data_IF_919561422316
#
_entry.id   IF_919561422316
#
_cell.length_a   1.000
_cell.length_b   1.000
_cell.length_c   1.000
_cell.angle_alpha   90.00
_cell.angle_beta   90.00
_cell.angle_gamma   90.00
#
_symmetry.space_group_name_H-M   'P 1'
#
loop_
_entity.id
_entity.type
_entity.pdbx_description
1 polymer ?
#
# COMPACT_ATOMS: atom_id res chain seq x y z
N UNK A 1 -40.79 51.09 -7.20
CA UNK A 1 -41.26 50.89 -5.19
C UNK A 1 -40.37 50.56 -4.40
N UNK A 2 -39.14 51.56 -4.26
CA UNK A 2 -39.16 52.23 -2.94
C UNK A 2 -38.93 50.88 -1.61
N UNK A 3 -37.95 51.07 -0.92
CA UNK A 3 -37.19 51.74 -0.39
C UNK A 3 -36.36 51.37 0.99
N UNK A 4 -35.24 51.72 1.05
CA UNK A 4 -34.38 52.55 2.13
C UNK A 4 -34.32 51.54 3.33
N UNK A 5 -33.00 51.38 3.35
CA UNK A 5 -32.00 51.84 4.49
C UNK A 5 -32.40 52.13 5.95
N UNK A 6 -31.35 51.41 6.86
CA UNK A 6 -30.62 52.65 7.61
C UNK A 6 -29.57 51.96 8.68
N UNK A 7 -28.53 52.51 8.77
CA UNK A 7 -27.05 52.54 8.96
C UNK A 7 -27.41 53.01 10.66
N UNK A 8 -26.31 52.50 11.53
CA UNK A 8 -26.40 53.17 12.59
C UNK A 8 -24.92 52.90 12.86
N UNK A 9 -23.89 53.92 13.40
CA UNK A 9 -22.57 53.90 13.82
C UNK A 9 -22.81 54.11 15.79
N UNK A 10 -21.84 53.75 16.25
CA UNK A 10 -21.35 54.68 17.72
C UNK A 10 -20.76 54.14 18.36
N UNK A 11 -19.39 53.99 19.09
CA UNK A 11 -18.59 54.77 18.98
C UNK A 11 -17.38 54.64 19.96
N UNK A 12 -16.21 54.72 20.01
CA UNK A 12 -15.10 54.90 20.88
C UNK A 12 -15.11 55.49 22.15
N UNK A 13 -14.82 54.52 23.04
CA UNK A 13 -14.05 55.05 24.32
C UNK A 13 -12.79 54.21 24.89
N UNK A 14 -11.85 55.22 25.10
CA UNK A 14 -10.52 54.90 25.90
C UNK A 14 -10.53 54.86 27.26
N UNK A 15 -10.29 54.34 27.51
CA UNK A 15 -9.16 54.79 29.27
C UNK A 15 -8.03 54.07 29.09
N UNK A 16 -7.31 55.69 29.40
CA UNK A 16 -5.53 55.55 30.17
C UNK A 16 -5.57 54.97 31.47
N UNK A 17 -4.48 54.57 31.48
CA UNK A 17 -3.03 54.75 32.52
C UNK A 17 -3.88 54.80 34.32
N UNK A 18 -2.88 53.55 34.73
CA UNK A 18 -1.90 54.51 35.98
C UNK A 18 -0.86 53.53 36.63
N UNK A 19 0.31 53.16 36.82
CA UNK A 19 1.05 52.82 36.90
C UNK A 19 1.41 53.00 38.48
N UNK A 20 1.96 52.44 39.17
CA UNK A 20 2.49 52.28 40.55
C UNK A 20 3.66 50.91 40.65
N UNK A 21 4.78 51.93 41.06
CA UNK A 21 5.98 51.44 41.28
C UNK A 21 6.43 51.53 42.52
N UNK A 22 6.72 50.17 43.50
CA UNK A 22 7.19 50.09 44.60
C UNK A 22 8.48 49.28 44.58
N UNK A 23 9.43 49.46 44.92
CA UNK A 23 10.77 48.56 45.00
C UNK A 23 11.10 47.74 46.33
N UNK A 24 11.65 46.69 45.95
CA UNK A 24 12.79 46.23 46.93
C UNK A 24 12.57 44.51 47.46
N UNK A 25 13.33 43.69 47.27
CA UNK A 25 14.16 43.46 48.02
C UNK A 25 14.91 41.90 47.17
N UNK A 26 16.03 41.67 47.16
CA UNK A 26 16.94 40.99 47.09
C UNK A 26 16.62 40.13 47.66
N UNK A 27 16.55 38.45 47.60
CA UNK A 27 16.83 37.42 48.07
C UNK A 27 17.71 36.10 46.80
N UNK A 28 19.19 36.34 47.20
CA UNK A 28 19.84 35.35 46.82
C UNK A 28 19.24 33.71 47.29
N UNK A 29 18.89 32.64 46.52
CA UNK A 29 18.41 31.30 46.68
C UNK A 29 18.88 30.94 45.77
N UNK A 30 20.41 29.92 46.21
CA UNK A 30 20.71 29.26 44.99
C UNK A 30 20.31 27.66 45.10
N UNK A 31 19.82 27.86 43.65
CA UNK A 31 19.07 26.39 43.72
C UNK A 31 20.08 25.73 42.52
N UNK A 32 20.88 24.75 43.04
CA UNK A 32 21.59 23.89 42.20
C UNK A 32 20.60 23.28 40.40
N UNK A 33 21.10 24.19 39.62
CA UNK A 33 20.83 23.76 38.20
C UNK A 33 21.13 22.30 38.08
N UNK A 34 19.79 21.65 37.62
CA UNK A 34 19.90 20.02 36.84
C UNK A 34 20.06 20.74 35.56
N UNK A 35 21.07 20.03 35.17
CA UNK A 35 21.26 20.27 33.70
C UNK A 35 20.52 19.07 32.87
N UNK A 36 19.63 19.91 32.59
CA UNK A 36 18.44 19.15 31.45
C UNK A 36 19.28 18.70 29.97
N UNK A 37 19.78 17.81 29.92
CA UNK A 37 20.21 17.41 28.30
C UNK A 37 19.32 17.55 27.60
N UNK A 38 19.29 18.98 27.18
CA UNK A 38 18.83 19.11 25.35
C UNK A 38 19.22 18.18 24.72
N UNK A 39 18.45 17.53 24.15
CA UNK A 39 18.24 16.89 23.07
C UNK A 39 18.58 17.39 21.73
N UNK A 40 18.60 17.17 20.53
CA UNK A 40 19.22 18.18 19.52
C UNK A 40 18.14 18.98 19.14
N UNK A 41 17.99 20.06 19.05
CA UNK A 41 16.40 20.51 18.44
C UNK A 41 16.68 20.08 17.21
N UNK A 42 15.33 20.17 16.65
CA UNK A 42 15.04 19.62 15.30
C UNK A 42 15.36 20.76 14.24
N UNK A 43 16.25 20.57 13.05
CA UNK A 43 16.28 21.96 12.66
C UNK A 43 14.77 22.45 12.33
N UNK A 44 14.53 23.62 12.21
CA UNK A 44 13.44 24.35 11.91
C UNK A 44 12.75 23.88 10.24
N UNK A 45 13.15 23.18 9.39
CA UNK A 45 12.82 22.95 8.23
C UNK A 45 11.74 21.90 7.70
N UNK A 46 10.80 22.17 7.01
CA UNK A 46 9.81 20.80 7.07
C UNK A 46 10.54 19.42 6.53
N UNK A 47 10.11 18.85 6.72
CA UNK A 47 11.18 17.17 6.20
C UNK A 47 10.62 16.70 4.57
N UNK A 48 11.67 16.74 3.66
CA UNK A 48 11.76 16.68 2.51
C UNK A 48 11.83 15.41 2.32
N UNK A 49 10.62 14.52 1.56
CA UNK A 49 10.61 13.03 0.94
C UNK A 49 10.58 13.00 -0.17
N UNK A 50 11.58 12.02 -0.59
CA UNK A 50 11.74 11.63 -2.16
C UNK A 50 11.10 10.49 -2.42
N UNK A 51 10.08 10.00 -3.86
CA UNK A 51 9.63 9.18 -3.71
C UNK A 51 9.80 8.72 -5.23
N UNK A 52 10.21 7.34 -5.32
CA UNK A 52 10.43 6.93 -7.01
C UNK A 52 9.62 5.97 -7.03
N UNK A 53 9.08 5.84 -8.04
CA UNK A 53 7.99 5.19 -8.74
C UNK A 53 8.41 4.42 -10.04
N UNK A 54 8.89 3.13 -10.61
CA UNK A 54 9.15 2.48 -11.38
C UNK A 54 7.91 2.05 -11.84
N UNK A 55 7.37 3.48 -12.96
CA UNK A 55 6.06 2.74 -13.50
C UNK A 55 4.88 3.97 -13.69
N UNK A 56 3.79 3.91 -14.42
CA UNK A 56 2.92 5.46 -13.96
C UNK A 56 2.08 5.37 -12.79
N UNK A 57 2.16 6.54 -12.42
CA UNK A 57 1.52 6.84 -11.18
C UNK A 57 -0.06 6.82 -11.58
N UNK A 58 -0.46 6.04 -12.66
CA UNK A 58 -1.70 6.48 -13.19
C UNK A 58 -2.14 4.92 -13.45
N UNK A 59 -1.52 4.23 -12.91
CA UNK A 59 -1.85 2.75 -13.43
C UNK A 59 -3.46 2.05 -12.70
N UNK A 60 -3.63 2.48 -12.21
CA UNK A 60 -5.28 2.39 -11.38
C UNK A 60 -4.58 1.17 -10.48
N UNK A 61 -3.44 0.83 -9.94
CA UNK A 61 -2.88 -0.48 -9.20
C UNK A 61 -1.56 0.01 -8.92
N UNK A 62 -0.65 -0.59 -8.47
CA UNK A 62 0.47 -0.77 -7.65
C UNK A 62 1.11 0.46 -7.15
N UNK A 63 1.69 1.29 -8.55
CA UNK A 63 2.63 2.52 -8.56
C UNK A 63 1.22 3.33 -7.94
N UNK A 64 0.58 3.83 -8.46
CA UNK A 64 -0.82 4.62 -8.15
C UNK A 64 -1.05 4.35 -6.65
N UNK A 65 -1.09 3.65 -6.35
CA UNK A 65 -1.26 3.37 -4.56
C UNK A 65 -0.14 3.67 -4.04
N UNK A 66 1.03 3.07 -4.09
CA UNK A 66 2.33 3.84 -3.56
C UNK A 66 2.12 5.12 -3.45
N UNK A 67 2.25 6.03 -4.62
CA UNK A 67 2.02 7.36 -4.27
C UNK A 67 1.30 7.87 -3.88
N UNK A 68 -0.27 7.76 -3.78
CA UNK A 68 -1.68 7.95 -2.51
C UNK A 68 -0.55 7.97 -2.02
N UNK A 69 -0.11 7.11 -1.17
CA UNK A 69 0.64 6.97 0.40
C UNK A 69 1.50 8.12 0.29
N UNK A 70 2.09 8.37 -0.29
CA UNK A 70 3.25 9.18 -0.08
C UNK A 70 2.41 10.90 -0.48
N UNK A 71 0.99 11.51 -1.05
CA UNK A 71 0.23 12.27 -1.08
C UNK A 71 -0.26 12.62 0.66
N UNK A 72 -0.55 11.52 1.17
CA UNK A 72 -1.32 11.09 2.08
C UNK A 72 -0.34 11.85 3.13
N UNK A 73 1.21 11.60 3.27
CA UNK A 73 1.89 11.76 3.97
C UNK A 73 2.13 13.09 3.98
N UNK A 74 2.47 14.03 2.46
CA UNK A 74 1.97 14.90 2.45
C UNK A 74 0.85 15.68 3.04
N UNK A 75 -0.45 15.41 2.85
CA UNK A 75 -1.27 16.12 3.43
C UNK A 75 -1.42 16.27 4.97
N UNK A 76 -1.25 15.20 5.27
CA UNK A 76 -1.87 14.77 6.64
C UNK A 76 -0.32 14.94 7.66
N UNK A 77 0.92 14.83 7.51
CA UNK A 77 1.63 15.04 8.03
C UNK A 77 3.00 16.26 7.76
N UNK A 78 2.70 17.32 6.97
CA UNK A 78 2.64 18.35 6.23
C UNK A 78 4.27 18.22 5.81
N UNK A 79 4.75 17.33 5.37
CA UNK A 79 5.65 17.31 4.82
C UNK A 79 5.88 17.99 3.34
N UNK A 80 7.41 17.82 3.07
CA UNK A 80 7.49 18.22 1.38
C UNK A 80 8.10 17.04 0.72
N UNK A 81 7.04 17.19 -0.56
CA UNK A 81 7.48 15.68 -1.72
C UNK A 81 8.02 16.26 -2.52
N UNK A 82 8.91 15.23 -3.34
CA UNK A 82 9.74 15.44 -4.03
C UNK A 82 9.41 13.71 -5.13
N UNK A 83 9.31 13.50 -6.28
CA UNK A 83 9.29 12.30 -7.15
C UNK A 83 9.83 12.03 -8.61
N UNK A 84 9.85 11.14 -8.46
CA UNK A 84 10.58 10.48 -10.12
C UNK A 84 9.28 9.44 -10.65
N UNK A 85 8.32 9.20 -11.64
CA UNK A 85 8.20 8.48 -11.95
C UNK A 85 8.07 8.22 -13.50
N UNK A 86 7.30 7.04 -13.84
CA UNK A 86 7.44 6.36 -15.30
C UNK A 86 8.78 5.37 -16.24
N UNK A 87 9.75 5.18 -15.39
CA UNK A 87 10.87 5.03 -15.72
C UNK A 87 10.94 3.20 -15.56
N UNK A 88 11.28 2.60 -16.45
CA UNK A 88 11.51 1.13 -16.31
C UNK A 88 12.29 0.66 -14.82
N UNK A 89 11.63 -0.55 -14.67
CA UNK A 89 12.18 -1.17 -13.69
C UNK A 89 13.41 -1.93 -13.14
N UNK A 90 14.61 -1.41 -14.16
CA UNK A 90 15.98 -1.35 -14.45
C UNK A 90 17.07 -0.90 -13.77
N UNK A 91 17.66 -2.29 -13.14
CA UNK A 91 18.96 -1.10 -11.51
C UNK A 91 19.78 -0.37 -12.59
N UNK A 92 19.41 -0.21 -13.69
CA UNK A 92 20.67 0.71 -13.95
C UNK A 92 20.11 2.47 -14.57
N UNK A 93 18.76 2.60 -14.39
CA UNK A 93 17.73 3.17 -14.31
C UNK A 93 17.65 3.83 -13.02
N UNK A 94 17.30 2.92 -12.25
CA UNK A 94 16.85 3.01 -10.77
C UNK A 94 17.57 3.91 -9.59
N UNK A 95 18.81 3.07 -10.27
CA UNK A 95 20.51 3.86 -9.38
C UNK A 95 20.55 5.59 -9.35
N UNK A 96 20.48 6.25 -10.32
CA UNK A 96 20.68 6.92 -10.72
C UNK A 96 19.65 7.90 -9.99
N UNK A 97 18.26 7.62 -10.48
CA UNK A 97 16.92 8.11 -9.63
C UNK A 97 17.16 8.23 -8.44
N UNK A 98 17.10 7.15 -7.64
CA UNK A 98 17.41 7.25 -6.07
C UNK A 98 18.67 8.28 -5.94
N UNK A 99 19.96 8.36 -6.45
CA UNK A 99 20.97 9.32 -6.29
C UNK A 99 20.43 10.65 -6.37
N UNK A 100 19.69 10.99 -7.01
CA UNK A 100 19.37 11.97 -7.90
C UNK A 100 18.26 12.70 -6.34
N UNK A 101 17.32 11.76 -6.15
CA UNK A 101 16.33 11.86 -4.85
C UNK A 101 17.20 12.68 -3.74
N UNK A 102 18.02 12.05 -3.41
CA UNK A 102 19.20 12.37 -1.89
C UNK A 102 20.17 13.38 -2.40
N UNK A 103 20.49 13.48 -3.19
CA UNK A 103 21.21 15.03 -3.86
C UNK A 103 20.54 16.25 -3.85
N UNK A 104 19.40 16.32 -4.01
CA UNK A 104 18.68 17.41 -4.28
C UNK A 104 17.78 17.53 -2.69
N UNK A 105 18.38 16.34 -1.28
CA UNK A 105 18.38 17.38 -0.31
C UNK A 105 17.28 16.27 0.56
N UNK A 106 16.58 15.37 -0.09
CA UNK A 106 15.86 14.12 0.36
C UNK A 106 16.37 13.63 1.71
N UNK A 107 15.48 13.81 3.00
CA UNK A 107 16.25 13.21 4.01
C UNK A 107 15.87 12.01 4.33
N UNK A 108 14.68 11.61 3.64
CA UNK A 108 14.01 10.23 3.41
C UNK A 108 13.62 10.09 2.29
N UNK A 109 14.08 8.79 1.50
CA UNK A 109 13.87 8.62 0.00
C UNK A 109 13.59 6.78 0.83
N UNK A 110 11.96 7.29 -0.61
CA UNK A 110 10.94 5.82 -0.40
C UNK A 110 10.97 5.52 -1.98
N UNK A 111 11.47 4.19 -2.13
CA UNK A 111 11.62 3.68 -3.25
C UNK A 111 9.89 2.71 -3.01
N UNK A 112 8.97 3.22 -3.98
CA UNK A 112 8.34 2.16 -4.32
C UNK A 112 8.21 0.36 -5.12
N UNK A 113 8.31 -0.54 -4.11
CA UNK A 113 8.20 -1.86 -5.13
C UNK A 113 9.71 -2.60 -4.90
N UNK A 114 9.44 -3.97 -4.56
CA UNK A 114 10.66 -4.20 -4.56
C UNK A 114 11.26 -4.78 -5.60
N UNK A 115 11.42 -4.29 -6.79
CA UNK A 115 12.01 -3.97 -7.63
C UNK A 115 13.36 -2.83 -7.79
N UNK A 116 13.12 -1.96 -6.32
CA UNK A 116 14.28 -1.46 -6.46
C UNK A 116 15.30 -1.97 -5.18
N UNK A 117 14.94 -3.16 -4.47
CA UNK A 117 15.82 -3.62 -3.24
C UNK A 117 17.27 -3.34 -3.36
N UNK A 118 17.90 -4.17 -5.11
CA UNK A 118 19.06 -3.61 -5.39
C UNK A 118 19.83 -2.60 -5.47
N UNK A 119 19.17 -1.50 -6.06
CA UNK A 119 19.28 -0.20 -6.85
C UNK A 119 18.84 0.46 -5.09
N UNK A 120 18.03 0.56 -4.15
CA UNK A 120 18.23 1.30 -2.94
C UNK A 120 19.57 0.47 -2.09
N UNK A 121 19.79 -0.64 -1.87
CA UNK A 121 21.00 -1.17 -1.28
C UNK A 121 22.60 -0.67 -1.61
N UNK A 122 22.49 -0.07 -3.15
CA UNK A 122 23.91 0.19 -3.92
C UNK A 122 23.71 1.72 -3.29
N UNK A 123 22.51 2.59 -3.45
CA UNK A 123 22.41 4.03 -2.77
C UNK A 123 22.84 4.53 -1.50
N UNK A 124 21.57 3.32 -0.86
CA UNK A 124 22.50 4.15 0.61
C UNK A 124 23.26 3.98 0.81
N UNK A 125 24.35 3.08 0.90
CA UNK A 125 25.45 2.87 1.29
C UNK A 125 26.19 4.24 0.74
N UNK A 126 26.51 4.78 -0.42
CA UNK A 126 26.63 5.85 -0.60
C UNK A 126 26.15 7.52 0.17
N UNK A 127 25.21 7.55 0.73
CA UNK A 127 24.65 8.33 1.11
C UNK A 127 23.73 8.03 2.52
N UNK A 128 24.87 8.13 3.16
CA UNK A 128 24.66 7.57 5.07
C UNK A 128 23.66 8.76 5.75
N UNK A 129 23.22 9.94 5.05
CA UNK A 129 22.75 10.71 6.01
C UNK A 129 21.28 10.73 5.46
N UNK A 130 21.17 10.32 4.49
CA UNK A 130 19.84 10.01 3.96
C UNK A 130 19.22 8.69 4.07
N UNK A 131 17.94 8.65 4.94
CA UNK A 131 17.48 7.84 5.03
C UNK A 131 16.58 6.91 3.95
N UNK A 132 16.56 5.45 3.51
CA UNK A 132 15.89 4.99 2.86
C UNK A 132 14.83 3.63 3.01
N UNK A 133 13.97 3.67 1.93
CA UNK A 133 13.03 2.69 2.30
C UNK A 133 12.59 1.83 0.92
N UNK A 134 12.38 0.76 1.29
CA UNK A 134 11.66 0.00 0.36
C UNK A 134 10.59 -0.28 0.67
N UNK A 135 9.54 0.24 -0.05
CA UNK A 135 7.90 -0.56 0.24
C UNK A 135 7.85 -1.76 -0.64
N UNK A 136 7.03 -2.70 -0.11
CA UNK A 136 7.05 -4.02 -1.12
C UNK A 136 8.53 -4.83 -0.78
N UNK A 137 9.75 -4.22 -0.11
CA UNK A 137 10.88 -4.47 -0.06
C UNK A 137 11.01 -5.68 0.44
N UNK A 138 12.14 -6.29 0.63
CA UNK A 138 13.06 -7.77 1.10
C UNK A 138 14.75 -6.93 1.63
N UNK A 139 14.85 -5.69 2.00
CA UNK A 139 16.15 -5.35 2.22
C UNK A 139 16.42 -3.92 3.48
N UNK A 140 17.47 -4.51 3.95
CA UNK A 140 17.76 -3.76 5.29
C UNK A 140 19.15 -3.46 5.50
N UNK A 141 19.50 -1.95 5.99
CA UNK A 141 20.89 -1.74 6.09
C UNK A 141 20.93 -0.66 7.86
N UNK A 142 22.31 0.48 8.01
CA UNK A 142 22.08 1.30 8.63
C UNK A 142 21.54 2.39 8.30
N UNK A 143 20.96 2.44 7.41
CA UNK A 143 19.83 3.55 7.07
C UNK A 143 18.91 3.61 5.74
N UNK A 144 18.74 1.49 6.06
CA UNK A 144 17.71 1.37 4.67
C UNK A 144 17.15 0.34 5.44
N UNK A 145 15.77 0.04 5.18
CA UNK A 145 14.59 -0.69 5.99
C UNK A 145 13.55 -0.97 4.68
N UNK A 146 13.01 -1.75 5.06
CA UNK A 146 11.40 -2.05 3.92
C UNK A 146 10.31 -1.99 5.16
N UNK A 147 9.29 -1.42 4.38
CA UNK A 147 7.86 -1.65 4.70
C UNK A 147 6.89 -2.64 3.73
N UNK A 148 6.47 -3.82 4.29
CA UNK A 148 6.65 -5.10 3.36
C UNK A 148 4.79 -5.30 3.62
N UNK A 149 3.76 -4.60 2.99
CA UNK A 149 2.33 -4.95 2.79
C UNK A 149 1.85 -6.63 2.26
N UNK A 150 1.62 -7.39 3.06
CA UNK A 150 1.56 -8.94 3.04
C UNK A 150 0.51 -9.31 2.12
N UNK A 151 0.27 -8.97 1.08
CA UNK A 151 -1.13 -9.32 -0.10
C UNK A 151 -1.23 -10.29 -0.19
N UNK A 152 -0.49 -11.35 0.04
CA UNK A 152 -0.16 -12.85 0.09
C UNK A 152 -1.31 -13.27 1.46
N UNK A 153 -1.35 -12.34 2.13
CA UNK A 153 -2.84 -13.12 3.78
C UNK A 153 -4.00 -12.78 2.69
N UNK A 154 -4.13 -11.45 1.91
CA UNK A 154 -5.76 -11.27 1.53
C UNK A 154 -5.64 -12.21 0.04
N UNK A 155 -5.07 -12.93 -0.41
CA UNK A 155 -4.86 -13.37 -1.73
C UNK A 155 -5.46 -15.12 -1.20
N UNK A 156 -4.73 -15.20 -0.03
CA UNK A 156 -5.16 -16.84 0.45
C UNK A 156 -6.79 -16.79 1.11
N UNK A 157 -7.26 -15.68 1.52
CA UNK A 157 -8.48 -15.82 1.48
C UNK A 157 -9.20 -15.69 0.19
N UNK A 158 -9.05 -14.57 -0.97
CA UNK A 158 -9.98 -15.14 -1.88
C UNK A 158 -9.72 -16.55 -2.37
N UNK A 159 -8.42 -17.32 -2.01
CA UNK A 159 -8.65 -18.76 -2.61
C UNK A 159 -9.53 -19.12 -1.79
N UNK A 160 -9.45 -19.30 -0.64
CA UNK A 160 -11.12 -19.86 0.16
C UNK A 160 -12.22 -19.15 -0.29
N UNK A 161 -12.66 -17.94 -0.77
CA UNK A 161 -13.64 -17.48 -1.19
C UNK A 161 -14.04 -18.26 -2.58
N UNK A 162 -13.14 -17.99 -3.63
CA UNK A 162 -13.19 -18.59 -4.50
C UNK A 162 -13.87 -20.46 -4.78
N UNK A 163 -12.73 -21.45 -3.69
CA UNK A 163 -13.19 -22.51 -3.62
C UNK A 163 -14.49 -22.83 -3.46
N UNK A 164 -15.53 -21.95 -2.39
CA UNK A 164 -16.69 -22.01 -1.75
C UNK A 164 -17.24 -21.38 -2.85
N UNK A 165 -17.28 -20.59 -3.71
CA UNK A 165 -17.93 -19.99 -4.43
C UNK A 165 -18.23 -20.23 -5.71
N UNK A 166 -17.49 -21.21 -6.66
CA UNK A 166 -17.57 -22.16 -7.57
C UNK A 166 -18.30 -22.89 -7.94
N UNK A 167 -19.12 -22.60 -8.93
CA UNK A 167 -20.12 -23.93 -9.16
C UNK A 167 -20.04 -24.63 -10.31
N UNK A 168 -18.51 -24.32 -11.09
CA UNK A 168 -17.79 -25.20 -11.80
C UNK A 168 -17.02 -26.30 -11.56
N UNK A 169 -16.67 -25.95 -9.78
CA UNK A 169 -15.44 -26.66 -9.47
C UNK A 169 -13.88 -26.29 -10.57
N UNK A 170 -13.90 -25.02 -11.08
CA UNK A 170 -13.11 -24.60 -11.61
C UNK A 170 -12.66 -23.02 -11.29
N UNK A 171 -11.43 -22.66 -10.72
CA UNK A 171 -11.08 -21.53 -10.97
C UNK A 171 -9.79 -20.84 -11.34
N UNK A 172 -9.68 -19.40 -11.48
CA UNK A 172 -8.96 -18.85 -12.41
C UNK A 172 -7.74 -18.22 -11.53
N UNK A 173 -6.63 -17.91 -12.03
CA UNK A 173 -5.57 -16.85 -11.29
C UNK A 173 -4.67 -16.38 -12.54
N UNK A 174 -4.88 -15.06 -12.63
CA UNK A 174 -3.89 -14.29 -13.12
C UNK A 174 -3.31 -13.38 -12.75
N UNK A 175 -1.70 -13.12 -12.76
CA UNK A 175 -0.75 -12.27 -12.60
C UNK A 175 -0.44 -11.44 -13.67
N UNK A 176 0.05 -10.33 -13.39
CA UNK A 176 1.18 -9.74 -15.17
C UNK A 176 2.47 -10.36 -15.13
N UNK A 177 3.30 -9.57 -14.55
CA UNK A 177 4.95 -10.13 -14.33
C UNK A 177 5.37 -10.70 -13.27
N UNK A 178 6.25 -11.61 -13.54
CA UNK A 178 6.82 -12.31 -12.39
C UNK A 178 7.41 -11.31 -11.12
N UNK A 179 7.32 -11.00 -10.43
CA UNK A 179 7.25 -10.31 -9.00
C UNK A 179 6.87 -10.97 -7.62
N UNK A 180 8.21 -11.04 -7.12
CA UNK A 180 7.73 -11.16 -5.68
C UNK A 180 6.08 -11.25 -5.22
N UNK A 181 5.51 -10.03 -5.24
CA UNK A 181 4.27 -9.36 -4.61
C UNK A 181 3.18 -10.71 -5.44
N UNK A 182 3.55 -10.97 -6.85
CA UNK A 182 2.49 -11.60 -7.76
C UNK A 182 2.82 -13.41 -7.45
N UNK A 183 3.90 -13.40 -7.50
CA UNK A 183 4.43 -14.71 -6.96
C UNK A 183 4.11 -15.32 -5.35
N UNK A 184 3.94 -14.56 -4.28
CA UNK A 184 3.42 -15.07 -3.26
C UNK A 184 2.36 -15.45 -3.30
N UNK A 185 1.51 -13.59 -4.23
CA UNK A 185 0.07 -13.38 -3.61
C UNK A 185 -0.60 -14.90 -4.86
N UNK A 186 -0.32 -15.64 -6.14
CA UNK A 186 -0.74 -16.65 -6.47
C UNK A 186 -0.26 -17.85 -5.84
N UNK A 187 1.07 -18.39 -5.21
CA UNK A 187 1.05 -18.93 -3.61
C UNK A 187 0.25 -19.38 -2.81
N UNK A 188 -0.15 -18.07 -2.44
CA UNK A 188 -1.03 -18.15 -1.36
C UNK A 188 -2.51 -18.60 -1.77
N UNK A 189 -2.98 -17.94 -2.82
CA UNK A 189 -4.34 -17.86 -3.28
C UNK A 189 -4.55 -19.73 -3.83
N UNK A 190 -3.68 -20.44 -4.40
CA UNK A 190 -3.64 -21.53 -4.30
C UNK A 190 -3.58 -22.02 -3.37
N UNK A 191 -2.96 -22.40 -2.48
CA UNK A 191 -3.30 -22.76 -0.57
C UNK A 191 -4.49 -22.48 -0.44
N UNK A 192 -5.16 -21.46 -0.47
CA UNK A 192 -6.29 -20.89 -0.04
C UNK A 192 -7.61 -21.87 -0.71
N UNK A 193 -7.47 -22.27 -1.46
CA UNK A 193 -7.88 -23.27 -2.54
C UNK A 193 -8.21 -24.44 -2.64
N UNK A 194 -6.93 -25.18 -2.25
CA UNK A 194 -6.51 -26.48 -2.09
C UNK A 194 -7.07 -26.92 -0.80
N UNK A 195 -6.60 -25.88 0.55
CA UNK A 195 -6.71 -26.13 1.81
C UNK A 195 -8.25 -25.77 1.94
N UNK A 196 -9.43 -25.67 1.22
CA UNK A 196 -10.85 -25.13 1.59
C UNK A 196 -10.99 -26.01 0.56
N UNK A 197 -10.98 -26.78 -0.41
CA UNK A 197 -11.27 -27.74 -1.23
C UNK A 197 -10.57 -28.84 -2.79
N UNK A 198 -9.73 -29.32 -2.28
CA UNK A 198 -8.88 -30.05 -2.93
C UNK A 198 -9.30 -30.20 -4.13
N UNK A 199 -10.62 -31.03 -4.50
CA UNK A 199 -11.26 -31.21 -5.19
C UNK A 199 -11.27 -30.16 -6.79
N UNK A 200 -11.60 -28.57 -6.05
CA UNK A 200 -11.47 -27.62 -6.79
C UNK A 200 -9.83 -27.67 -7.73
N UNK A 201 -10.42 -27.19 -9.08
CA UNK A 201 -9.28 -26.95 -10.06
C UNK A 201 -8.77 -25.89 -10.41
N UNK A 202 -7.45 -25.21 -9.99
CA UNK A 202 -6.70 -24.21 -10.31
C UNK A 202 -6.26 -24.18 -11.74
N UNK A 203 -6.60 -23.43 -12.59
CA UNK A 203 -6.08 -22.51 -13.59
C UNK A 203 -5.57 -21.29 -13.25
N UNK A 204 -4.03 -21.15 -13.37
CA UNK A 204 -3.07 -20.37 -12.82
C UNK A 204 -2.02 -19.95 -13.94
N UNK A 205 -1.94 -18.67 -14.21
CA UNK A 205 -1.06 -18.24 -15.16
C UNK A 205 -0.15 -16.82 -14.95
N UNK A 206 0.67 -16.11 -15.47
CA UNK A 206 1.36 -15.04 -15.13
C UNK A 206 1.10 -14.87 -16.90
N UNK A 207 0.16 -13.58 -17.17
CA UNK A 207 0.57 -12.80 -18.43
C UNK A 207 1.41 -12.44 -19.38
N UNK A 208 2.12 -12.01 -18.53
CA UNK A 208 4.01 -11.27 -18.97
C UNK A 208 3.44 -9.66 -19.10
N UNK A 209 2.29 -9.36 -18.82
CA UNK A 209 1.89 -7.66 -18.80
C UNK A 209 0.71 -7.28 -17.86
N UNK A 210 1.14 -6.42 -16.98
CA UNK A 210 0.18 -5.70 -16.15
C UNK A 210 -0.67 -4.67 -16.53
N UNK A 211 -0.68 -4.50 -17.55
CA UNK A 211 -1.46 -3.49 -18.29
C UNK A 211 -2.16 -3.68 -19.34
N UNK A 212 -1.85 -5.09 -20.07
CA UNK A 212 -2.68 -5.61 -21.38
C UNK A 212 -3.61 -5.81 -21.75
N UNK A 213 -4.78 -5.21 -21.90
CA UNK A 213 -6.39 -5.52 -21.32
C UNK A 213 -6.36 -6.84 -22.62
N UNK A 214 -6.01 -6.37 -24.05
CA UNK A 214 -6.31 -7.47 -25.11
C UNK A 214 -5.66 -8.90 -24.27
N UNK A 215 -4.36 -9.15 -24.07
CA UNK A 215 -3.53 -10.07 -23.93
C UNK A 215 -4.59 -10.69 -22.39
N UNK A 216 -4.88 -9.93 -21.26
CA UNK A 216 -5.30 -10.79 -20.10
C UNK A 216 -7.46 -10.56 -20.25
N UNK A 217 -7.85 -10.38 -21.45
CA UNK A 217 -8.83 -10.67 -22.15
C UNK A 217 -8.85 -11.81 -22.07
N UNK A 218 -7.78 -12.01 -23.75
CA UNK A 218 -7.71 -13.40 -24.24
C UNK A 218 -7.61 -14.47 -23.24
N UNK A 219 -6.29 -14.14 -22.69
CA UNK A 219 -6.13 -15.00 -20.82
C UNK A 219 -7.63 -15.67 -20.57
N UNK A 220 -8.27 -14.77 -19.76
CA UNK A 220 -9.50 -14.94 -19.31
C UNK A 220 -10.97 -15.86 -20.00
N UNK A 221 -11.16 -15.65 -21.41
CA UNK A 221 -11.83 -17.01 -21.61
C UNK A 221 -10.98 -17.60 -22.09
N UNK A 222 -9.92 -17.79 -22.08
CA UNK A 222 -9.36 -19.41 -22.48
C UNK A 222 -9.44 -20.28 -20.77
N UNK A 223 -9.55 -19.23 -20.14
CA UNK A 223 -9.63 -19.99 -18.63
C UNK A 223 -11.17 -20.50 -18.49
N UNK A 224 -12.16 -19.65 -18.59
CA UNK A 224 -13.15 -19.34 -18.80
C UNK A 224 -13.96 -20.51 -19.38
N UNK A 225 -13.36 -20.89 -20.61
CA UNK A 225 -13.51 -22.03 -21.44
C UNK A 225 -13.70 -23.42 -21.36
N UNK A 226 -11.90 -23.46 -20.28
CA UNK A 226 -11.58 -24.36 -19.40
C UNK A 226 -12.26 -24.78 -17.89
N UNK A 227 -13.62 -24.09 -17.74
CA UNK A 227 -14.35 -24.06 -16.50
C UNK A 227 -14.34 -23.07 -16.02
N UNK A 228 -13.23 -22.12 -15.72
CA UNK A 228 -13.40 -21.36 -14.37
C UNK A 228 -14.30 -20.42 -14.37
N UNK A 229 -14.90 -20.14 -13.46
CA UNK A 229 -16.18 -19.52 -13.15
C UNK A 229 -15.96 -18.26 -12.23
N UNK A 230 -14.41 -18.24 -11.30
CA UNK A 230 -14.34 -17.15 -10.47
C UNK A 230 -12.82 -16.96 -11.13
N UNK A 231 -12.31 -15.68 -11.11
CA UNK A 231 -10.77 -15.28 -11.63
C UNK A 231 -10.40 -14.71 -10.86
N UNK A 232 -8.93 -14.45 -9.81
CA UNK A 232 -8.70 -14.15 -9.06
C UNK A 232 -7.64 -13.18 -10.26
N UNK A 233 -7.46 -12.13 -10.21
CA UNK A 233 -6.35 -11.16 -10.70
C UNK A 233 -5.41 -10.24 -9.64
N UNK A 234 -4.42 -10.32 -10.08
CA UNK A 234 -3.22 -9.51 -9.88
C UNK A 234 -2.65 -8.58 -10.86
N UNK A 235 -3.47 -7.92 -11.34
CA UNK A 235 -2.72 -6.67 -12.44
C UNK A 235 -3.08 -5.50 -12.25
N UNK A 236 -2.55 -4.49 -13.41
CA UNK A 236 -2.69 -3.32 -13.19
C UNK A 236 -3.76 -2.56 -14.08
N UNK A 237 -4.05 -1.83 -14.66
CA UNK A 237 -4.95 -1.61 -15.96
C UNK A 237 -5.27 -2.88 -16.59
N UNK A 238 -4.52 -3.50 -16.55
CA UNK A 238 -4.77 -4.96 -17.71
C UNK A 238 -5.75 -5.72 -17.06
N UNK A 239 -6.24 -5.22 -15.64
CA UNK A 239 -7.71 -5.90 -15.00
C UNK A 239 -8.46 -5.76 -15.90
N UNK A 240 -8.90 -4.73 -16.48
CA UNK A 240 -10.31 -4.10 -16.89
C UNK A 240 -10.41 -4.92 -18.38
N UNK A 241 -9.47 -5.96 -18.63
CA UNK A 241 -9.31 -6.92 -19.83
C UNK A 241 -10.14 -8.40 -19.46
N UNK A 242 -9.72 -8.96 -18.29
CA UNK A 242 -10.62 -9.52 -17.14
C UNK A 242 -11.98 -9.10 -17.04
N UNK A 243 -12.49 -8.17 -16.80
CA UNK A 243 -13.30 -7.86 -16.08
C UNK A 243 -14.58 -7.55 -17.27
N UNK A 244 -14.12 -7.13 -18.34
CA UNK A 244 -14.52 -7.24 -19.73
C UNK A 244 -15.24 -8.79 -20.24
N UNK A 245 -14.13 -9.62 -19.90
CA UNK A 245 -14.57 -10.93 -20.05
C UNK A 245 -14.92 -11.73 -19.26
N UNK A 246 -15.38 -11.58 -18.09
CA UNK A 246 -16.32 -11.66 -17.15
C UNK A 246 -17.80 -11.39 -17.09
N UNK A 247 -17.92 -10.10 -17.41
CA UNK A 247 -19.23 -9.32 -17.67
C UNK A 247 -19.46 -10.15 -18.99
N UNK A 248 -18.70 -10.19 -20.18
CA UNK A 248 -19.33 -11.08 -21.11
C UNK A 248 -20.18 -12.40 -20.93
N UNK A 249 -19.41 -13.09 -20.14
CA UNK A 249 -19.37 -14.90 -19.48
C UNK A 249 -20.28 -14.97 -18.58
N UNK A 250 -20.55 -13.79 -17.59
CA UNK A 250 -21.57 -14.30 -16.38
C UNK A 250 -20.72 -14.33 -15.46
N UNK A 251 -19.24 -14.55 -15.67
CA UNK A 251 -18.66 -15.31 -14.89
C UNK A 251 -17.99 -13.72 -13.19
N UNK A 252 -17.28 -14.24 -12.62
CA UNK A 252 -17.31 -13.79 -11.25
C UNK A 252 -15.54 -12.92 -10.66
N UNK A 253 -15.01 -12.12 -10.87
CA UNK A 253 -14.01 -11.83 -10.14
C UNK A 253 -13.61 -11.44 -9.13
N UNK A 254 -12.28 -11.80 -8.57
CA UNK A 254 -11.95 -10.94 -7.20
C UNK A 254 -10.80 -10.25 -7.82
N UNK A 255 -10.90 -9.30 -7.66
CA UNK A 255 -9.98 -7.76 -7.25
C UNK A 255 -8.38 -7.90 -6.50
N UNK A 256 -7.68 -6.95 -6.25
CA UNK A 256 -6.62 -6.99 -5.66
C UNK A 256 -6.33 -5.26 -5.55
N UNK A 257 -5.37 -4.72 -4.62
CA UNK A 257 -5.24 -3.18 -3.80
C UNK A 257 -6.47 -2.61 -3.36
N UNK A 258 -7.26 -2.75 -4.08
CA UNK A 258 -8.41 -1.52 -3.57
C UNK A 258 -10.08 -2.40 -3.33
N UNK A 259 -11.30 -1.94 -2.74
CA UNK A 259 -11.99 -2.03 -3.05
C UNK A 259 -13.01 -2.44 -4.30
N UNK A 260 -13.08 -3.24 -5.02
CA UNK A 260 -13.37 -3.60 -6.61
C UNK A 260 -14.82 -3.68 -6.41
N UNK A 261 -15.01 -4.44 -4.98
CA UNK A 261 -16.44 -4.68 -5.07
C UNK A 261 -17.96 -3.55 -4.58
N UNK A 262 -16.96 -2.25 -4.26
CA UNK A 262 -17.50 -0.62 -4.27
C UNK A 262 -17.33 -0.18 -5.87
N UNK A 263 -16.51 -0.63 -6.71
CA UNK A 263 -16.23 0.02 -8.02
C UNK A 263 -17.77 -0.80 -8.54
N UNK A 264 -17.53 -1.88 -8.87
CA UNK A 264 -17.86 -3.15 -10.06
C UNK A 264 -18.97 -4.11 -9.37
N UNK A 265 -19.71 -3.92 -8.23
CA UNK A 265 -20.33 -4.90 -7.33
C UNK A 265 -20.90 -6.21 -8.17
N UNK A 266 -21.46 -6.12 -9.71
CA UNK A 266 -21.80 -7.03 -10.98
C UNK A 266 -20.56 -7.61 -11.16
N UNK A 267 -19.24 -7.47 -11.27
CA UNK A 267 -18.48 -8.44 -12.02
C UNK A 267 -17.81 -8.97 -10.51
N UNK A 268 -17.43 -8.44 -9.89
CA UNK A 268 -16.60 -8.01 -8.62
C UNK A 268 -17.38 -9.04 -7.32
N UNK A 269 -17.11 -10.53 -6.58
CA UNK A 269 -17.33 -10.79 -5.41
C UNK A 269 -16.84 -10.44 -4.39
N UNK A 270 -15.27 -10.42 -4.68
CA UNK A 270 -14.81 -10.13 -3.29
C UNK A 270 -13.45 -8.95 -3.91
N UNK A 271 -12.68 -8.25 -3.24
CA UNK A 271 -11.25 -7.88 -3.28
C UNK A 271 -10.60 -8.20 -2.21
N UNK A 272 -9.30 -9.17 -2.70
CA UNK A 272 -7.93 -8.92 -1.58
C UNK A 272 -7.15 -7.75 -1.25
N UNK A 273 -8.29 -6.78 -0.44
CA UNK A 273 -7.66 -5.18 -0.25
C UNK A 273 -6.59 -5.59 -0.07
N UNK A 274 -5.29 -4.47 0.02
CA UNK A 274 -3.79 -4.48 0.17
C UNK A 274 -3.36 -3.10 0.14
N UNK A 275 -3.56 -2.38 1.07
CA UNK A 275 -3.26 -0.78 1.12
C UNK A 275 -1.13 -0.67 0.85
N UNK A 276 -0.69 -0.75 -0.08
CA UNK A 276 0.34 -0.90 -0.68
C UNK A 276 0.81 0.20 -0.33
N UNK A 277 0.27 1.35 -0.28
CA UNK A 277 0.69 2.59 -0.33
C UNK A 277 0.89 3.05 1.47
N UNK A 278 0.46 2.23 2.17
CA UNK A 278 0.27 2.64 3.77
C UNK A 278 1.91 2.59 4.05
N UNK A 279 3.02 1.65 3.79
CA UNK A 279 3.94 1.87 3.85
C UNK A 279 4.79 2.86 3.51
N UNK A 280 4.64 3.87 2.68
CA UNK A 280 5.28 5.09 2.15
C UNK A 280 4.34 6.19 3.30
N UNK A 281 3.39 6.01 4.16
CA UNK A 281 2.94 7.51 5.03
C UNK A 281 3.47 6.83 6.38
N UNK A 282 3.61 5.82 6.98
CA UNK A 282 4.06 5.04 7.96
C UNK A 282 5.64 5.30 8.08
N UNK A 283 6.35 4.63 6.80
CA UNK A 283 7.91 5.64 7.12
C UNK A 283 7.71 6.86 7.43
N UNK A 284 7.21 7.75 6.28
CA UNK A 284 7.16 9.00 6.69
C UNK A 284 7.06 9.49 8.16
N UNK A 285 5.86 8.74 9.03
CA UNK A 285 5.29 8.56 10.26
C UNK A 285 6.61 8.92 11.18
N UNK A 286 6.81 7.33 10.87
CA UNK A 286 8.05 6.78 11.50
C UNK A 286 9.50 7.63 11.64
N UNK A 287 9.69 8.79 10.45
CA UNK A 287 10.59 9.58 10.40
C UNK A 287 10.26 10.71 11.14
N UNK A 288 9.47 11.04 11.54
CA UNK A 288 9.07 12.38 11.96
C UNK A 288 9.07 11.90 13.61
N UNK A 289 8.23 11.21 14.45
CA UNK A 289 8.13 10.28 15.28
C UNK A 289 9.50 10.52 16.26
N UNK A 290 10.22 10.21 15.55
CA UNK A 290 11.45 8.79 15.50
C UNK A 290 13.20 9.27 15.03
N UNK A 291 12.78 10.31 14.41
CA UNK A 291 14.10 10.53 13.38
C UNK A 291 14.63 9.97 12.44
N UNK A 292 14.48 8.30 12.15
CA UNK A 292 14.57 7.47 11.30
C UNK A 292 13.41 6.18 11.64
N UNK A 293 12.93 6.05 10.28
CA UNK A 293 12.11 4.53 10.43
C UNK A 293 12.74 3.48 10.89
N UNK A 294 11.38 2.52 11.39
CA UNK A 294 12.08 1.47 11.73
C UNK A 294 13.45 0.81 11.48
N UNK A 295 13.79 -0.12 11.88
CA UNK A 295 14.96 -0.88 11.38
C UNK A 295 14.23 -2.25 10.95
N UNK A 296 15.09 -2.90 10.18
CA UNK A 296 14.97 -4.27 9.34
C UNK A 296 13.43 -3.87 8.44
N UNK A 297 12.34 -5.02 8.68
CA UNK A 297 11.59 -5.10 7.63
C UNK A 297 10.28 -5.42 8.46
N UNK A 298 9.42 -4.32 7.93
CA UNK A 298 8.08 -4.24 8.96
C UNK A 298 7.48 -4.93 8.24
N UNK A 299 7.15 -5.99 8.67
CA UNK A 299 5.89 -6.42 7.69
C UNK A 299 4.16 -6.14 8.65
N UNK A 300 3.21 -5.96 7.20
CA UNK A 300 1.99 -5.77 8.11
C UNK A 300 0.78 -6.04 7.11
N UNK A 301 0.22 -7.14 7.98
CA UNK A 301 -0.73 -8.15 7.38
C UNK A 301 -1.94 -8.07 7.87
N UNK A 302 -2.76 -8.95 7.83
CA UNK A 302 -4.45 -9.34 8.46
C UNK A 302 -4.37 -9.01 9.60
N UNK A 303 -3.10 -9.14 10.85
CA UNK A 303 -3.36 -8.28 12.05
C UNK A 303 -3.66 -7.29 12.18
N UNK A 304 -3.29 -6.16 10.81
CA UNK A 304 -3.84 -4.86 10.88
C UNK A 304 -5.21 -4.83 9.65
N UNK A 305 -6.53 -4.81 9.78
CA UNK A 305 -7.31 -5.33 8.83
C UNK A 305 -7.55 -3.43 8.30
N UNK A 306 -7.23 -2.41 8.49
CA UNK A 306 -6.87 -1.28 7.61
C UNK A 306 -6.36 -1.21 6.71
N UNK A 307 -5.29 -1.97 7.19
CA UNK A 307 -4.60 -1.78 5.44
C UNK A 307 -4.60 -3.57 4.68
N UNK A 308 -4.66 -4.47 5.56
CA UNK A 308 -4.88 -5.73 4.54
C UNK A 308 -5.92 -6.58 4.94
N UNK A 309 -7.51 -6.92 4.47
CA UNK A 309 -8.36 -7.43 4.68
C UNK A 309 -9.11 -8.17 2.87
N UNK A 310 -9.95 -8.91 3.12
CA UNK A 310 -10.53 -9.32 1.97
C UNK A 310 -11.98 -8.83 2.62
N UNK A 311 -12.21 -7.48 1.26
CA UNK A 311 -13.82 -7.65 0.68
C UNK A 311 -14.44 -7.91 0.33
N UNK A 312 -16.06 -8.00 0.62
CA UNK A 312 -17.10 -9.28 0.14
C UNK A 312 -17.88 -8.42 -0.14
N UNK A 313 -18.19 -8.59 -1.60
CA UNK A 313 -19.90 -8.39 -1.91
C UNK A 313 -20.66 -8.69 -1.67
N UNK A 314 -21.85 -8.07 -1.44
CA UNK A 314 -23.54 -8.05 -0.79
C UNK A 314 -23.91 -9.90 -0.82
N UNK A 315 -23.83 -10.24 -2.25
CA UNK A 315 -23.93 -11.44 -2.84
C UNK A 315 -23.37 -12.50 -2.00
N UNK A 316 -22.41 -12.39 -0.96
CA UNK A 316 -21.31 -13.91 -0.59
C UNK A 316 -22.48 -14.22 0.10
N UNK A 317 -22.53 -15.37 0.48
CA UNK A 317 -23.06 -16.08 1.74
C UNK A 317 -22.66 -16.10 3.04
N UNK A 318 -23.08 -15.89 4.19
CA UNK A 318 -23.20 -16.22 4.94
C UNK A 318 -22.40 -17.08 6.06
N UNK A 319 -22.72 -18.51 5.09
CA UNK A 319 -21.54 -19.47 5.94
C UNK A 319 -20.25 -19.53 5.09
N UNK A 320 -19.97 -18.88 3.85
CA UNK A 320 -18.69 -17.85 3.16
C UNK A 320 -17.93 -17.37 4.05
N UNK A 321 -18.48 -16.16 4.49
CA UNK A 321 -18.13 -14.71 5.04
C UNK A 321 -17.56 -15.60 6.41
N UNK A 322 -18.23 -16.30 7.00
CA UNK A 322 -17.49 -16.93 8.56
C UNK A 322 -16.33 -17.54 8.16
N UNK A 323 -16.29 -18.90 6.87
CA UNK A 323 -15.18 -19.49 6.61
C UNK A 323 -13.63 -18.59 6.26
N UNK A 324 -14.15 -17.47 5.80
CA UNK A 324 -13.10 -16.46 5.30
C UNK A 324 -12.90 -15.41 6.95
N UNK A 325 -13.74 -15.56 7.79
CA UNK A 325 -13.09 -14.80 9.10
C UNK A 325 -12.27 -15.85 10.16
N UNK A 326 -12.89 -16.74 9.53
CA UNK A 326 -12.08 -17.76 10.83
C UNK A 326 -10.74 -17.88 9.84
N UNK A 327 -10.26 -17.87 8.64
CA UNK A 327 -9.45 -18.14 8.11
C UNK A 327 -8.84 -16.69 8.19
N UNK A 328 -8.69 -15.77 8.25
CA UNK A 328 -8.58 -14.64 8.89
C UNK A 328 -7.86 -14.47 10.13
N UNK A 329 -8.71 -14.84 11.14
CA UNK A 329 -7.99 -14.68 12.36
C UNK A 329 -6.87 -15.75 12.61
N UNK A 330 -6.94 -16.92 11.94
CA UNK A 330 -5.89 -18.00 11.93
C UNK A 330 -4.42 -17.28 11.68
N UNK A 331 -4.70 -16.52 10.26
CA UNK A 331 -3.65 -15.67 9.78
C UNK A 331 -2.95 -14.72 10.78
N UNK A 332 -3.90 -14.23 11.00
CA UNK A 332 -3.86 -13.07 11.80
C UNK A 332 -2.83 -13.09 13.12
N UNK A 333 -3.57 -14.55 13.87
CA UNK A 333 -2.75 -14.85 15.08
C UNK A 333 -1.35 -15.54 14.53
N UNK A 334 -0.95 -15.83 13.39
CA UNK A 334 0.10 -16.63 12.90
C UNK A 334 0.08 -17.90 13.57
N UNK A 335 -1.13 -18.49 13.76
CA UNK A 335 -2.08 -19.77 13.61
C UNK A 335 -1.58 -20.76 12.10
N UNK A 336 -2.07 -20.00 11.63
CA UNK A 336 -2.01 -20.17 9.81
C UNK A 336 -1.10 -19.76 9.25
N UNK A 337 0.15 -20.53 8.58
CA UNK A 337 1.38 -18.94 7.90
C UNK A 337 1.08 -19.55 6.29
N UNK A 338 0.68 -18.73 5.60
CA UNK A 338 0.73 -18.70 4.34
C UNK A 338 1.65 -18.94 3.44
N UNK A 339 1.83 -19.70 2.48
CA UNK A 339 2.92 -20.28 1.68
C UNK A 339 3.48 -19.15 0.94
N UNK A 340 4.68 -18.93 0.33
CA UNK A 340 5.23 -18.21 -0.46
C UNK A 340 5.28 -18.59 -1.72
N UNK A 341 5.39 -20.07 -1.90
CA UNK A 341 5.81 -20.47 -3.38
C UNK A 341 4.85 -21.12 -3.71
N UNK A 342 4.76 -21.59 -4.72
CA UNK A 342 4.40 -22.36 -5.49
C UNK A 342 4.42 -23.17 -6.75
N UNK A 343 4.28 -24.65 -6.56
CA UNK A 343 5.55 -25.93 -7.48
C UNK A 343 3.90 -26.52 -8.51
N UNK A 344 2.79 -25.88 -8.25
CA UNK A 344 2.28 -26.53 -9.66
C UNK A 344 2.22 -25.86 -10.90
N UNK A 345 1.78 -26.61 -12.00
CA UNK A 345 1.81 -26.30 -12.95
C UNK A 345 0.75 -24.99 -13.31
N UNK A 346 1.21 -24.34 -14.33
CA UNK A 346 0.55 -23.34 -14.95
C UNK A 346 -0.55 -23.30 -15.89
N UNK A 347 -1.23 -22.95 -16.47
CA UNK A 347 -2.00 -23.13 -17.11
C UNK A 347 -1.83 -22.23 -18.60
N UNK A 348 -2.04 -23.07 -19.64
CA UNK A 348 -1.39 -22.61 -20.82
C UNK A 348 -2.76 -22.17 -21.90
N UNK A 349 -2.83 -20.53 -22.23
CA UNK A 349 -3.88 -19.66 -22.45
C UNK A 349 -3.58 -20.14 -23.77
#
# INVERSE_FOLDING_TARGET
>A
MSSASHSSFISRRQWMASAVAVPGLLALTACAGRAGVSGPAAPGGSLVVGGLFAGSRSDKGFMEAGWRGLEKARQELGVQTRFLDGMAPRKELLVPALAQLAEQGAQLVIAHGGQNNQAAAEVAARFPRTQFVVTQGAVQGSNLCSYDVLQEESAYLAGVLAALSTRTGVVGHMSGIRVPPGLKGRAAYAAGVRDTDPRVKLLTNFSGDQDDNALSHRIARAQMTAGADVIFTMLNSGRDGVTQACREAGTRQIGNVIDWTAVDPQVFVASAWADVGIGAFLAVKDMQERGAPGPGIRKIGLSDPAAVRLTMGQGVAAAVRERVARASAAIASGQLKVPEHYEGQEFSA
#
